data_IF_791701089083
#
_entry.id   IF_791701089083
#
_cell.length_a   1.000
_cell.length_b   1.000
_cell.length_c   1.000
_cell.angle_alpha   90.00
_cell.angle_beta   90.00
_cell.angle_gamma   90.00
#
_symmetry.space_group_name_H-M   'P 1'
#
loop_
_entity.id
_entity.type
_entity.pdbx_description
1 polymer ?
#
# COMPACT_ATOMS: atom_id res chain seq x y z
N UNK A 1 -9.80 27.91 -27.07
CA UNK A 1 -9.81 26.59 -26.77
C UNK A 1 -10.65 26.26 -25.41
N UNK A 2 -11.49 25.45 -25.39
CA UNK A 2 -12.20 25.47 -23.91
C UNK A 2 -11.41 24.09 -22.82
N UNK A 3 -10.51 23.59 -23.55
CA UNK A 3 -9.77 22.88 -22.44
C UNK A 3 -10.37 21.71 -21.69
N UNK A 4 -11.47 21.13 -22.32
CA UNK A 4 -12.59 20.57 -21.50
C UNK A 4 -12.54 19.51 -22.84
N UNK A 5 -13.21 17.78 -21.95
CA UNK A 5 -13.31 16.70 -22.44
C UNK A 5 -14.76 16.47 -22.18
N UNK A 6 -15.27 15.53 -22.93
CA UNK A 6 -16.47 15.07 -22.83
C UNK A 6 -16.64 13.19 -23.52
N UNK A 7 -16.77 12.79 -22.74
CA UNK A 7 -16.98 10.92 -23.42
C UNK A 7 -18.87 10.96 -23.71
N UNK A 8 -18.97 10.62 -25.17
CA UNK A 8 -20.08 10.52 -25.82
C UNK A 8 -20.71 9.17 -25.43
N UNK A 9 -20.10 8.10 -24.61
CA UNK A 9 -20.56 6.90 -24.55
C UNK A 9 -21.01 6.70 -22.95
N UNK A 10 -20.19 7.66 -21.63
CA UNK A 10 -20.62 8.16 -20.51
C UNK A 10 -21.45 9.18 -19.86
N UNK A 11 -21.23 9.84 -20.96
CA UNK A 11 -21.36 11.16 -20.40
C UNK A 11 -20.91 11.84 -19.80
N UNK A 12 -19.52 11.97 -19.12
CA UNK A 12 -18.36 12.11 -18.17
C UNK A 12 -17.92 13.51 -18.82
N UNK A 13 -17.54 14.29 -18.23
CA UNK A 13 -17.50 15.57 -18.68
C UNK A 13 -16.42 16.19 -17.55
N UNK A 14 -15.41 17.32 -18.25
CA UNK A 14 -14.41 17.98 -17.40
C UNK A 14 -12.91 18.55 -18.06
N UNK A 15 -12.41 19.23 -17.03
CA UNK A 15 -11.33 19.39 -17.41
C UNK A 15 -10.25 18.68 -17.11
N UNK A 16 -9.04 18.68 -17.50
CA UNK A 16 -7.37 17.61 -17.33
C UNK A 16 -7.53 17.03 -16.22
N UNK A 17 -7.51 18.19 -15.02
CA UNK A 17 -7.62 17.62 -13.65
C UNK A 17 -8.46 16.51 -13.24
N UNK A 18 -9.96 16.87 -13.60
CA UNK A 18 -11.01 15.82 -13.74
C UNK A 18 -10.92 14.44 -14.26
N UNK A 19 -10.21 15.08 -15.45
CA UNK A 19 -9.72 13.57 -16.43
C UNK A 19 -8.80 12.85 -15.60
N UNK A 20 -7.77 13.46 -14.79
CA UNK A 20 -6.85 12.82 -13.87
C UNK A 20 -7.27 11.80 -13.21
N UNK A 21 -8.07 12.95 -12.48
CA UNK A 21 -9.29 12.10 -11.10
C UNK A 21 -9.58 10.73 -10.85
N UNK A 22 -10.43 11.40 -12.44
CA UNK A 22 -11.05 10.18 -12.83
C UNK A 22 -10.94 8.67 -13.46
N UNK A 23 -9.49 9.21 -14.60
CA UNK A 23 -8.62 7.61 -14.91
C UNK A 23 -7.96 7.34 -14.60
N UNK A 24 -6.90 8.17 -13.62
CA UNK A 24 -6.00 7.64 -13.00
C UNK A 24 -6.21 7.34 -11.62
N UNK A 25 -7.87 7.74 -11.06
CA UNK A 25 -8.20 7.65 -9.75
C UNK A 25 -6.95 8.04 -8.62
N UNK A 26 -6.64 9.61 -8.96
CA UNK A 26 -6.20 10.46 -8.58
C UNK A 26 -6.67 11.42 -7.48
N UNK A 27 -6.29 11.79 -6.37
CA UNK A 27 -6.61 12.88 -5.90
C UNK A 27 -6.86 14.31 -6.59
N UNK A 28 -7.39 15.28 -5.67
CA UNK A 28 -7.02 16.85 -6.90
C UNK A 28 -5.48 17.06 -6.48
N UNK A 29 -4.55 17.00 -5.56
CA UNK A 29 -3.48 18.05 -5.00
C UNK A 29 -2.46 16.71 -6.23
N UNK A 30 -2.44 15.45 -5.98
CA UNK A 30 -2.04 14.16 -7.01
C UNK A 30 -1.91 14.68 -8.67
N UNK A 31 -2.95 15.12 -8.78
CA UNK A 31 -3.50 15.32 -10.19
C UNK A 31 -2.78 16.47 -10.72
N UNK A 32 -2.98 17.75 -9.59
CA UNK A 32 -2.14 18.72 -9.97
C UNK A 32 -0.24 18.29 -10.32
N UNK A 33 -0.13 18.24 -9.19
CA UNK A 33 1.64 17.28 -9.38
C UNK A 33 1.84 16.39 -10.40
N UNK A 34 1.36 15.73 -10.93
CA UNK A 34 1.21 14.87 -11.98
C UNK A 34 0.99 15.71 -13.66
N UNK A 35 -0.03 16.95 -13.40
CA UNK A 35 0.20 17.59 -14.64
C UNK A 35 1.15 18.83 -14.33
N UNK A 36 1.68 19.14 -13.36
CA UNK A 36 2.85 20.24 -13.01
C UNK A 36 4.47 19.79 -13.74
N UNK A 37 3.95 18.32 -13.29
CA UNK A 37 5.00 17.25 -13.58
C UNK A 37 5.34 17.02 -14.69
N UNK A 38 4.67 16.77 -15.23
CA UNK A 38 4.70 16.63 -17.22
C UNK A 38 4.89 18.17 -17.74
N UNK A 39 4.64 18.74 -17.20
CA UNK A 39 4.85 20.27 -18.06
C UNK A 39 6.62 21.01 -17.50
N UNK A 40 7.13 20.13 -16.26
CA UNK A 40 8.11 20.83 -15.94
C UNK A 40 7.86 21.47 -14.96
N UNK A 41 7.09 21.95 -14.11
CA UNK A 41 6.49 22.77 -13.38
C UNK A 41 6.41 22.06 -11.75
N UNK A 42 6.64 22.85 -10.95
CA UNK A 42 6.51 22.59 -9.26
C UNK A 42 5.04 23.15 -8.97
N UNK A 43 4.60 22.63 -8.62
CA UNK A 43 3.14 22.97 -7.51
C UNK A 43 3.81 23.78 -6.30
N UNK A 44 3.44 25.07 -6.07
CA UNK A 44 4.04 25.99 -5.15
C UNK A 44 2.52 25.50 -4.04
N UNK A 45 2.91 25.40 -2.56
CA UNK A 45 2.27 25.25 -1.32
C UNK A 45 2.28 26.51 -0.74
N UNK A 46 1.47 26.82 -0.50
CA UNK A 46 1.30 28.58 -0.11
C UNK A 46 1.36 28.45 1.76
N UNK A 47 1.20 26.98 2.39
CA UNK A 47 2.10 27.10 3.68
C UNK A 47 3.25 25.99 3.20
N UNK A 48 4.54 26.64 3.97
CA UNK A 48 5.81 25.50 3.89
C UNK A 48 5.39 24.19 3.97
N UNK A 49 6.16 23.77 3.30
CA UNK A 49 5.70 21.77 3.36
C UNK A 49 6.10 21.54 5.02
N UNK A 50 5.01 21.50 5.51
CA UNK A 50 4.40 20.62 6.62
C UNK A 50 5.01 18.87 6.02
N UNK A 51 6.25 18.83 6.10
CA UNK A 51 6.89 17.20 6.29
C UNK A 51 5.19 16.32 6.49
N UNK A 52 4.40 16.72 6.06
CA UNK A 52 3.83 15.28 6.49
C UNK A 52 4.10 14.37 6.44
N UNK A 53 4.77 13.21 6.89
CA UNK A 53 5.08 12.02 6.85
C UNK A 53 3.54 11.38 6.32
N UNK A 54 4.04 11.12 5.07
CA UNK A 54 3.14 10.45 4.32
C UNK A 54 2.95 9.57 4.96
N UNK A 55 1.82 8.92 5.53
CA UNK A 55 1.80 7.66 6.22
C UNK A 55 1.80 6.26 5.17
N UNK A 56 2.43 6.48 3.76
CA UNK A 56 3.06 5.52 2.98
C UNK A 56 4.35 5.41 3.28
N UNK A 57 5.43 6.38 3.91
CA UNK A 57 6.73 6.21 4.54
C UNK A 57 6.61 5.20 5.95
N UNK A 58 5.86 5.01 6.77
CA UNK A 58 5.68 3.89 7.80
C UNK A 58 5.43 2.63 7.12
N UNK A 59 3.96 2.63 5.91
CA UNK A 59 3.96 1.24 5.52
C UNK A 59 5.17 0.85 4.78
N UNK A 60 6.00 1.88 4.06
CA UNK A 60 6.96 1.40 2.86
C UNK A 60 7.95 0.70 4.84
N UNK A 61 8.57 0.98 5.70
CA UNK A 61 9.72 0.73 6.53
C UNK A 61 8.89 -0.38 6.93
N UNK A 62 7.53 -0.55 7.35
CA UNK A 62 7.03 -1.92 7.59
C UNK A 62 7.37 -3.06 6.74
N UNK A 63 7.26 -2.68 5.50
CA UNK A 63 7.24 -3.69 4.40
C UNK A 63 8.65 -4.31 4.33
N UNK A 64 9.38 -2.83 3.83
CA UNK A 64 10.91 -3.18 4.34
C UNK A 64 11.65 -4.44 5.50
N UNK A 65 10.54 -3.91 7.17
CA UNK A 65 10.56 -4.55 8.39
C UNK A 65 10.45 -6.04 7.78
N UNK A 66 9.12 -6.54 7.51
CA UNK A 66 8.39 -7.68 7.07
C UNK A 66 8.93 -8.58 6.41
N UNK A 67 9.98 -7.94 5.34
CA UNK A 67 10.89 -8.33 4.06
C UNK A 67 12.04 -9.46 4.65
N UNK A 68 12.84 -8.38 5.73
CA UNK A 68 14.17 -8.69 6.24
C UNK A 68 13.65 -10.07 6.96
N UNK A 69 12.23 -9.84 7.85
CA UNK A 69 12.40 -10.95 8.91
C UNK A 69 12.17 -12.09 7.98
N UNK A 70 11.37 -12.25 6.93
CA UNK A 70 11.46 -13.31 6.21
C UNK A 70 12.66 -14.24 5.65
N UNK A 71 13.46 -13.28 5.90
CA UNK A 71 15.04 -14.08 5.07
C UNK A 71 15.68 -14.30 6.32
N UNK A 72 14.66 -14.17 8.04
CA UNK A 72 15.52 -14.61 9.56
C UNK A 72 14.94 -16.33 9.36
N UNK A 73 15.79 -16.60 10.22
CA UNK A 73 14.98 -18.15 10.54
C UNK A 73 13.86 -18.07 11.56
N UNK A 74 13.68 -17.02 11.83
CA UNK A 74 12.11 -16.98 12.23
C UNK A 74 10.99 -17.28 11.89
N UNK A 75 11.23 -17.24 10.05
CA UNK A 75 10.34 -17.75 8.98
C UNK A 75 10.38 -18.85 8.51
N UNK A 76 11.20 -19.89 9.09
CA UNK A 76 11.16 -21.17 8.33
C UNK A 76 9.54 -21.49 8.27
N UNK A 77 8.67 -21.84 9.26
CA UNK A 77 7.34 -21.84 8.37
C UNK A 77 7.35 -21.14 7.75
N UNK A 78 6.84 -19.90 7.74
CA UNK A 78 6.30 -19.16 6.62
C UNK A 78 6.70 -19.24 5.37
N UNK A 79 8.73 -19.41 5.19
CA UNK A 79 8.79 -19.99 3.84
C UNK A 79 8.64 -21.07 3.13
N UNK A 80 8.22 -22.70 4.45
CA UNK A 80 7.98 -23.88 4.05
C UNK A 80 6.31 -23.28 3.07
N UNK A 81 5.51 -22.89 3.77
CA UNK A 81 3.84 -22.72 3.21
C UNK A 81 4.40 -22.04 2.12
N UNK A 82 5.00 -20.91 1.84
CA UNK A 82 5.13 -19.97 0.54
C UNK A 82 5.43 -21.37 -0.41
N UNK A 83 6.66 -22.17 -0.47
CA UNK A 83 6.58 -23.01 -1.25
C UNK A 83 5.87 -24.37 -1.42
N UNK A 84 4.85 -24.64 -0.65
CA UNK A 84 3.97 -25.59 -0.30
C UNK A 84 3.24 -24.94 -1.57
N UNK A 85 2.77 -23.43 -1.74
CA UNK A 85 2.11 -23.01 -2.49
C UNK A 85 2.38 -22.14 -3.41
N UNK A 86 3.74 -22.94 -4.09
CA UNK A 86 4.34 -22.73 -5.27
C UNK A 86 4.96 -21.22 -5.12
N UNK A 87 5.14 -20.45 -4.47
CA UNK A 87 5.57 -19.27 -3.84
C UNK A 87 7.37 -18.87 -4.32
N UNK A 88 7.91 -18.91 -5.52
CA UNK A 88 9.61 -18.96 -5.58
C UNK A 88 9.86 -17.87 -4.65
N UNK A 89 11.51 -17.48 -4.06
CA UNK A 89 11.96 -16.79 -3.82
C UNK A 89 11.86 -15.49 -4.46
N UNK A 90 11.78 -15.61 -6.09
CA UNK A 90 11.99 -14.38 -7.13
C UNK A 90 10.54 -14.26 -6.56
N UNK A 91 9.42 -14.73 -7.03
CA UNK A 91 7.61 -14.65 -6.69
C UNK A 91 7.89 -13.53 -5.51
N UNK A 92 8.08 -14.38 -4.38
CA UNK A 92 8.42 -13.57 -3.20
C UNK A 92 8.71 -12.23 -3.00
N UNK A 93 10.07 -11.65 -3.40
CA UNK A 93 10.92 -10.38 -3.65
C UNK A 93 9.91 -9.85 -5.36
N UNK A 94 9.40 -10.45 -5.94
CA UNK A 94 8.73 -9.23 -6.91
C UNK A 94 7.73 -8.65 -6.08
N UNK A 95 7.02 -9.27 -5.40
CA UNK A 95 5.69 -8.82 -4.61
C UNK A 95 6.10 -8.64 -3.13
N UNK A 96 7.30 -7.86 -2.45
CA UNK A 96 7.60 -7.82 -1.75
C UNK A 96 6.96 -8.76 -0.47
N UNK A 97 6.78 -10.04 -0.89
CA UNK A 97 6.27 -10.52 0.63
C UNK A 97 7.17 -10.72 1.77
N UNK A 98 6.53 -10.16 2.49
CA UNK A 98 7.68 -10.34 4.39
C UNK A 98 6.51 -11.37 5.50
N UNK A 99 7.56 -11.38 6.58
CA UNK A 99 6.95 -12.00 7.66
C UNK A 99 6.54 -11.12 8.71
N UNK A 100 5.41 -11.55 9.29
CA UNK A 100 5.23 -10.67 10.63
C UNK A 100 5.45 -11.43 12.11
N UNK A 101 6.39 -11.67 12.57
CA UNK A 101 6.52 -12.52 13.59
C UNK A 101 5.20 -12.65 14.82
N UNK A 102 5.18 -13.48 15.54
CA UNK A 102 4.52 -13.49 16.52
C UNK A 102 4.59 -12.54 18.11
N UNK A 103 4.90 -10.97 17.74
CA UNK A 103 5.44 -10.44 18.66
C UNK A 103 4.24 -9.10 18.76
N UNK A 104 3.50 -8.77 19.42
CA UNK A 104 2.43 -7.47 19.88
C UNK A 104 3.11 -6.14 19.38
N UNK A 105 4.45 -6.15 19.69
CA UNK A 105 5.47 -4.68 19.62
C UNK A 105 6.35 -5.01 18.87
N UNK A 106 6.71 -6.01 17.32
CA UNK A 106 8.07 -5.90 17.14
C UNK A 106 8.07 -4.67 16.05
N UNK A 107 6.65 -4.53 15.36
CA UNK A 107 6.91 -3.09 14.42
C UNK A 107 7.13 -2.15 15.06
N UNK A 108 6.49 -1.99 16.45
CA UNK A 108 6.52 -0.74 17.05
C UNK A 108 7.78 -0.59 17.74
N UNK A 109 8.60 -1.17 17.88
CA UNK A 109 9.83 -1.48 18.40
C UNK A 109 10.96 -1.06 17.12
N UNK A 110 10.63 -1.74 16.24
CA UNK A 110 11.50 -1.36 14.89
C UNK A 110 10.89 0.43 14.56
N UNK A 111 9.87 0.82 14.84
CA UNK A 111 9.85 2.28 13.98
C UNK A 111 10.52 3.09 14.94
N UNK A 112 10.50 2.89 16.28
CA UNK A 112 10.79 3.97 17.68
C UNK A 112 9.62 4.49 17.97
N UNK A 113 9.88 4.99 19.18
CA UNK A 113 9.01 5.48 19.91
C UNK A 113 8.55 7.30 19.63
N UNK A 114 9.31 7.78 18.75
CA UNK A 114 9.30 9.20 18.83
C UNK A 114 7.86 9.78 17.11
N UNK A 115 7.32 8.60 16.87
CA UNK A 115 6.16 8.66 15.78
C UNK A 115 4.82 9.01 16.70
N UNK A 116 4.03 10.18 16.09
CA UNK A 116 3.34 10.62 16.59
C UNK A 116 2.09 9.51 16.63
N UNK A 117 1.40 10.43 17.41
CA UNK A 117 -0.23 8.40 17.80
C UNK A 117 -1.09 8.55 16.37
N UNK A 118 -0.86 9.69 16.16
CA UNK A 118 -1.98 10.10 15.04
C UNK A 118 -1.47 9.68 13.30
N UNK A 119 -0.18 9.41 13.63
CA UNK A 119 0.41 9.25 12.52
C UNK A 119 0.24 7.65 12.57
N UNK A 120 0.93 6.85 13.56
CA UNK A 120 0.39 5.19 13.55
C UNK A 120 -0.69 4.86 13.23
N UNK A 121 -1.75 5.33 13.82
CA UNK A 121 -3.41 5.32 13.42
C UNK A 121 -3.59 5.51 12.34
N UNK A 122 -3.10 6.58 11.37
CA UNK A 122 -3.41 6.76 9.76
C UNK A 122 -2.60 5.64 9.02
N UNK A 123 -1.72 4.96 9.57
CA UNK A 123 -0.66 4.53 8.82
C UNK A 123 -1.69 2.75 8.64
N UNK A 124 -2.61 2.36 9.60
CA UNK A 124 -3.48 1.34 9.20
C UNK A 124 -2.68 0.33 10.08
N UNK A 125 -1.45 0.37 10.39
CA UNK A 125 -1.00 -0.71 10.60
C UNK A 125 -0.67 -1.28 12.14
N UNK A 126 -1.42 -0.32 12.94
CA UNK A 126 -1.24 -0.50 14.33
C UNK A 126 -2.84 -1.07 14.68
N UNK A 127 -3.23 -1.49 15.98
CA UNK A 127 -4.96 -1.75 16.43
C UNK A 127 -4.58 -0.99 17.82
N UNK A 128 -5.41 -0.26 18.61
CA UNK A 128 -5.59 0.60 19.33
C UNK A 128 -6.62 -0.53 20.49
N UNK A 129 -6.29 -0.53 21.59
CA UNK A 129 -7.01 -0.81 22.46
C UNK A 129 -6.98 -0.74 24.51
N UNK A 130 -7.74 0.16 25.05
CA UNK A 130 -7.04 0.28 26.35
C UNK A 130 -6.16 1.49 26.29
N UNK A 131 -6.22 2.68 25.73
CA UNK A 131 -4.91 3.23 25.37
C UNK A 131 -3.79 2.45 25.40
N UNK A 132 -3.52 1.43 24.96
CA UNK A 132 -2.22 0.80 24.22
C UNK A 132 -2.18 0.51 22.69
N UNK A 133 -1.16 0.86 21.89
CA UNK A 133 -0.95 0.54 20.63
C UNK A 133 -0.60 -0.73 20.69
N UNK A 134 -0.55 -1.35 19.82
CA UNK A 134 0.31 -2.97 19.49
C UNK A 134 -0.04 -3.07 17.83
N UNK A 135 0.81 -4.37 17.44
CA UNK A 135 1.48 -4.53 15.96
C UNK A 135 0.11 -5.18 15.77
N UNK A 136 -0.77 -4.68 14.14
CA UNK A 136 -2.09 -5.09 13.60
C UNK A 136 -1.55 -6.91 13.40
N UNK A 137 -0.49 -7.10 12.24
CA UNK A 137 0.06 -8.02 11.89
C UNK A 137 0.84 -8.66 13.14
N UNK A 138 0.39 -10.07 13.49
CA UNK A 138 1.21 -10.60 14.26
C UNK A 138 0.66 -12.62 13.77
N UNK A 139 2.13 -13.18 13.64
CA UNK A 139 1.79 -14.74 13.07
C UNK A 139 1.79 -14.62 11.59
N UNK A 140 2.00 -13.78 10.56
CA UNK A 140 1.51 -13.19 9.69
C UNK A 140 2.31 -13.42 8.36
N UNK A 141 2.57 -14.01 7.17
CA UNK A 141 2.96 -13.74 5.93
C UNK A 141 2.12 -12.64 5.37
N UNK A 142 2.44 -11.66 4.96
CA UNK A 142 2.45 -10.19 4.74
C UNK A 142 2.63 -10.16 2.98
N UNK A 143 1.59 -9.43 2.73
CA UNK A 143 1.48 -9.20 0.73
C UNK A 143 1.28 -7.85 1.09
N UNK A 144 2.17 -6.97 0.70
CA UNK A 144 2.19 -5.43 0.61
C UNK A 144 1.31 -4.92 -0.41
N UNK A 145 0.32 -3.86 -0.19
CA UNK A 145 -0.65 -3.81 -1.26
C UNK A 145 0.32 -2.50 -2.13
N UNK A 146 0.54 -2.12 -3.53
CA UNK A 146 0.41 -1.15 -4.31
C UNK A 146 -0.31 -0.37 -4.71
N UNK A 147 -0.30 0.92 -4.81
CA UNK A 147 -0.89 1.75 -5.98
C UNK A 147 -0.70 1.45 -7.28
N UNK A 148 -1.41 2.18 -8.06
CA UNK A 148 -0.67 2.07 -9.52
C UNK A 148 0.08 2.55 -9.59
N UNK A 149 0.80 3.81 -8.91
CA UNK A 149 2.12 4.30 -8.74
C UNK A 149 3.33 3.84 -8.01
N UNK A 150 3.05 2.54 -7.78
CA UNK A 150 4.04 1.77 -7.35
C UNK A 150 4.33 2.01 -5.67
N UNK A 151 3.52 2.53 -4.84
CA UNK A 151 3.82 3.22 -3.60
C UNK A 151 2.93 2.35 -2.53
N UNK A 152 3.45 1.72 -1.44
CA UNK A 152 2.73 0.79 -1.03
C UNK A 152 2.22 1.49 0.40
N UNK A 153 0.54 1.27 0.13
CA UNK A 153 -0.16 1.78 0.74
C UNK A 153 -1.46 1.38 1.63
N UNK A 154 -0.91 0.23 1.86
CA UNK A 154 -1.78 -1.45 2.60
C UNK A 154 -1.18 -2.34 2.62
N UNK A 155 -1.53 -3.78 3.33
CA UNK A 155 -0.68 -4.69 3.16
C UNK A 155 -2.03 -5.78 3.99
N UNK A 156 -2.36 -7.04 3.17
CA UNK A 156 -2.74 -8.17 3.63
C UNK A 156 -1.93 -8.83 4.09
N UNK A 157 -2.68 -9.68 5.56
CA UNK A 157 -2.03 -10.65 6.28
C UNK A 157 -2.58 -12.08 6.25
N UNK A 158 -1.83 -13.25 5.78
CA UNK A 158 -1.86 -14.47 6.02
C UNK A 158 -2.01 -15.49 7.36
N UNK A 159 -2.60 -15.48 8.00
CA UNK A 159 -2.06 -16.53 9.32
C UNK A 159 -1.73 -18.13 8.80
N UNK A 160 -0.39 -18.31 9.51
CA UNK A 160 0.01 -19.45 9.48
C UNK A 160 -0.34 -20.59 10.05
N UNK A 161 -0.76 -20.31 11.14
CA UNK A 161 -0.64 -21.09 12.38
C UNK A 161 -2.08 -21.10 12.34
N UNK A 162 -3.12 -21.79 13.20
CA UNK A 162 -4.37 -21.85 13.88
C UNK A 162 -4.73 -20.51 14.43
N UNK A 163 -6.03 -19.68 13.85
CA UNK A 163 -6.31 -19.03 14.48
C UNK A 163 -7.26 -17.52 13.42
N UNK A 164 -8.03 -17.24 14.34
CA UNK A 164 -9.12 -15.96 13.46
C UNK A 164 -8.34 -14.72 13.36
N UNK A 165 -8.61 -13.82 12.28
CA UNK A 165 -9.39 -14.02 11.05
C UNK A 165 -8.16 -14.93 10.28
N UNK A 166 -8.84 -15.65 9.45
CA UNK A 166 -7.32 -16.40 8.37
C UNK A 166 -6.70 -15.57 7.75
N UNK A 167 -7.53 -14.45 7.13
CA UNK A 167 -6.78 -13.33 6.42
C UNK A 167 -7.31 -11.88 7.00
N UNK A 168 -6.41 -11.07 7.28
CA UNK A 168 -6.60 -9.89 7.75
C UNK A 168 -5.90 -8.55 6.91
N UNK A 169 -6.87 -8.04 6.39
CA UNK A 169 -6.40 -6.30 5.24
C UNK A 169 -6.17 -5.21 6.02
N UNK A 170 -5.38 -4.36 5.91
CA UNK A 170 -5.22 -3.21 6.57
C UNK A 170 -7.14 -2.54 6.58
N UNK A 171 -7.23 -1.31 7.72
CA UNK A 171 -8.34 -0.94 7.45
C UNK A 171 -8.36 0.34 6.76
N UNK A 172 -9.49 0.70 6.24
CA UNK A 172 -9.97 1.81 4.97
C UNK A 172 -8.44 2.94 5.84
N UNK A 173 -8.38 4.01 5.07
CA UNK A 173 -6.81 4.77 5.72
C UNK A 173 -7.25 5.90 4.62
N UNK A 174 -6.70 7.31 4.45
CA UNK A 174 -6.78 8.33 3.43
C UNK A 174 -6.32 8.16 2.39
N UNK A 175 -5.51 6.91 1.81
CA UNK A 175 -4.50 6.74 1.32
C UNK A 175 -5.10 4.82 1.00
N UNK A 176 -5.49 4.17 1.20
CA UNK A 176 -6.20 3.25 0.96
C UNK A 176 -7.84 2.82 0.86
N UNK A 177 -8.28 2.68 -0.34
CA UNK A 177 -9.30 2.29 0.02
C UNK A 177 -9.59 0.81 -0.95
N UNK A 178 -10.23 -0.30 0.12
CA UNK A 178 -10.30 -1.48 -0.86
C UNK A 178 -10.95 -1.34 -1.79
N UNK A 179 -11.81 -0.89 -1.90
CA UNK A 179 -13.21 -0.99 -3.01
C UNK A 179 -12.36 -0.08 -4.68
N UNK A 180 -10.98 0.47 -4.36
CA UNK A 180 -10.88 0.96 -5.42
C UNK A 180 -9.42 0.50 -5.54
N UNK A 181 -8.77 -0.18 -5.22
CA UNK A 181 -7.34 -0.96 -5.14
C UNK A 181 -7.32 -2.21 -5.60
N UNK A 182 -6.73 -2.76 -6.66
CA UNK A 182 -7.04 -3.79 -6.96
C UNK A 182 -5.34 -4.36 -6.76
N UNK A 183 -4.93 -5.61 -5.96
CA UNK A 183 -3.75 -6.33 -5.35
C UNK A 183 -3.25 -6.35 -6.67
N UNK A 184 -2.17 -6.37 -6.83
CA UNK A 184 -1.04 -7.03 -7.77
C UNK A 184 -1.27 -6.25 -8.77
N UNK A 185 -1.96 -5.00 -9.49
CA UNK A 185 -2.02 -4.30 -10.22
C UNK A 185 -0.81 -3.38 -11.20
N UNK A 186 -0.03 -3.15 -9.72
CA UNK A 186 0.86 -2.47 -10.50
C UNK A 186 2.45 -3.60 -11.01
N UNK A 187 2.14 -4.88 -10.29
CA UNK A 187 3.12 -6.36 -10.53
C UNK A 187 2.78 -6.14 -11.99
N UNK A 188 1.64 -6.03 -12.71
CA UNK A 188 1.25 -6.37 -14.01
C UNK A 188 1.28 -5.32 -14.60
N UNK A 189 1.40 -4.18 -14.54
CA UNK A 189 1.70 -3.07 -15.37
C UNK A 189 3.33 -2.97 -15.73
N UNK A 190 3.67 -3.19 -14.50
CA UNK A 190 5.50 -3.15 -14.48
C UNK A 190 5.78 -4.94 -15.89
N UNK A 191 5.01 -5.92 -15.15
CA UNK A 191 5.43 -6.97 -16.53
C UNK A 191 5.15 -6.79 -17.83
N UNK A 192 3.66 -6.29 -18.67
CA UNK A 192 3.18 -5.63 -19.54
C UNK A 192 3.27 -4.36 -20.11
N UNK A 193 3.64 -4.06 -20.83
CA UNK A 193 3.61 -2.33 -21.29
C UNK A 193 1.97 -2.47 -22.03
N UNK A 194 1.24 -3.52 -22.84
CA UNK A 194 -0.17 -3.29 -22.88
C UNK A 194 -0.84 -4.35 -22.28
N UNK A 195 -1.63 -3.83 -21.06
CA UNK A 195 -2.33 -4.77 -20.80
C UNK A 195 -3.66 -5.03 -21.71
N UNK A 196 -3.91 -6.29 -22.66
CA UNK A 196 -5.39 -6.63 -23.25
C UNK A 196 -6.35 -6.88 -23.15
N UNK A 197 -6.27 -7.44 -21.93
CA UNK A 197 -7.54 -7.96 -20.35
C UNK A 197 -6.84 -8.74 -19.33
N UNK A 198 -7.75 -8.23 -17.86
CA UNK A 198 -7.67 -8.97 -16.82
C UNK A 198 -8.69 -9.67 -16.43
N UNK A 199 -8.10 -10.84 -16.12
CA UNK A 199 -9.32 -11.73 -15.05
C UNK A 199 -8.12 -11.27 -13.87
N UNK A 200 -9.66 -10.98 -12.84
CA UNK A 200 -10.18 -10.77 -11.36
C UNK A 200 -10.96 -12.27 -10.93
N UNK A 201 -9.95 -12.21 -9.83
CA UNK A 201 -10.28 -13.80 -9.04
C UNK A 201 -10.70 -13.31 -7.77
#
# INVERSE_FOLDING_TARGET
DKQFFYCFVCQESGNAIHFLRQYENLDFVDAIETLASSLGLTVPYENGKQDKIKPSGLVEQAVRFYQKNLNNQIAEKAIQYLKDRGITGETAKKFNIGFAEDKWDALSNHLGKDIPINELEASGLFSHKDNKFYDRFRGRIIFPIRNIKGEFIAMGGRIIDEGEPKYLNSPETAFFNKSNELFGLFEVKEAEKKIASLIVV
#
